data_IF_503754942411
#
_entry.id   IF_503754942411
#
_cell.length_a   1.000
_cell.length_b   1.000
_cell.length_c   1.000
_cell.angle_alpha   90.00
_cell.angle_beta   90.00
_cell.angle_gamma   90.00
#
_symmetry.space_group_name_H-M   'P 1'
#
loop_
_entity.id
_entity.type
_entity.pdbx_description
1 polymer ?
#
# COMPACT_ATOMS: atom_id res chain seq x y z
N UNK A 1 -9.68 74.85 -19.21
CA UNK A 1 -8.79 74.15 -18.52
C UNK A 1 -9.14 73.03 -17.27
N UNK A 2 -10.16 72.32 -17.58
CA UNK A 2 -10.74 71.66 -16.31
C UNK A 2 -10.09 69.94 -16.47
N UNK A 3 -9.33 69.57 -17.98
CA UNK A 3 -9.04 68.39 -18.07
C UNK A 3 -7.78 68.02 -16.89
N UNK A 4 -6.56 68.51 -16.66
CA UNK A 4 -5.69 68.46 -15.69
C UNK A 4 -5.68 68.15 -14.37
N UNK A 5 -6.51 68.59 -13.76
CA UNK A 5 -7.23 67.63 -12.79
C UNK A 5 -7.81 66.32 -12.70
N UNK A 6 -8.37 66.02 -13.77
CA UNK A 6 -8.99 64.43 -14.22
C UNK A 6 -7.41 63.44 -14.16
N UNK A 7 -6.65 63.33 -15.10
CA UNK A 7 -5.74 62.59 -15.36
C UNK A 7 -4.84 62.41 -14.05
N UNK A 8 -4.13 63.91 -13.42
CA UNK A 8 -3.13 63.86 -12.12
C UNK A 8 -4.15 62.77 -11.20
N UNK A 9 -5.31 62.82 -11.13
CA UNK A 9 -6.16 61.70 -10.47
C UNK A 9 -5.98 60.45 -10.59
N UNK A 10 -6.57 60.15 -11.74
CA UNK A 10 -6.20 59.01 -12.57
C UNK A 10 -4.72 58.38 -12.28
N UNK A 11 -3.72 59.39 -12.67
CA UNK A 11 -2.12 59.04 -12.22
C UNK A 11 -2.17 58.28 -10.84
N UNK A 12 -2.66 59.25 -10.15
CA UNK A 12 -2.53 59.28 -8.01
C UNK A 12 -3.38 57.64 -8.31
N UNK A 13 -4.58 57.44 -8.80
CA UNK A 13 -4.69 56.12 -8.38
C UNK A 13 -4.71 55.23 -8.87
N UNK A 14 -3.71 55.42 -10.37
CA UNK A 14 -3.26 54.33 -11.22
C UNK A 14 -1.78 53.24 -10.03
N UNK A 15 -1.40 54.83 -9.36
CA UNK A 15 -0.16 54.41 -8.40
C UNK A 15 -0.70 53.99 -7.25
N UNK A 16 -1.71 54.17 -6.83
CA UNK A 16 -1.87 53.59 -5.45
C UNK A 16 -2.54 51.92 -6.17
N UNK A 17 -3.17 51.90 -6.69
CA UNK A 17 -3.49 50.68 -7.20
C UNK A 17 -2.11 49.36 -7.13
N UNK A 18 -0.86 50.01 -8.31
CA UNK A 18 0.24 49.75 -8.40
C UNK A 18 0.52 49.12 -7.35
N UNK A 19 1.05 49.86 -6.43
CA UNK A 19 1.09 49.60 -4.62
C UNK A 19 0.57 48.38 -3.94
N UNK A 20 -1.05 48.36 -3.99
CA UNK A 20 -1.41 47.70 -3.61
C UNK A 20 -1.26 46.25 -3.93
N UNK A 21 -0.81 46.30 -5.65
CA UNK A 21 -0.58 44.83 -6.39
C UNK A 21 0.50 44.32 -6.19
N UNK A 22 1.86 44.94 -5.77
CA UNK A 22 2.78 44.75 -5.19
C UNK A 22 2.43 43.91 -3.41
N UNK A 23 1.54 44.76 -3.06
CA UNK A 23 1.56 44.40 -1.55
C UNK A 23 1.47 42.72 -1.35
N UNK A 24 -0.19 42.69 -2.49
CA UNK A 24 -0.81 41.39 -2.74
C UNK A 24 0.07 40.07 -3.41
N UNK A 25 1.13 40.48 -4.26
CA UNK A 25 1.98 39.04 -4.34
C UNK A 25 2.70 38.88 -3.24
N UNK A 26 3.49 40.26 -2.59
CA UNK A 26 4.17 39.51 -1.46
C UNK A 26 3.30 38.73 -0.57
N UNK A 27 2.07 38.88 -0.39
CA UNK A 27 1.36 38.15 0.93
C UNK A 27 0.97 37.15 0.32
N UNK A 28 0.95 36.83 -0.86
CA UNK A 28 0.46 35.65 -1.67
C UNK A 28 1.82 34.52 -1.68
N UNK A 29 2.86 35.28 -2.00
CA UNK A 29 4.42 34.33 -2.18
C UNK A 29 4.61 33.67 -0.62
N UNK A 30 4.65 34.79 0.35
CA UNK A 30 4.53 34.15 1.47
C UNK A 30 3.50 33.22 2.35
N UNK A 31 2.51 33.43 1.95
CA UNK A 31 1.35 32.10 2.17
C UNK A 31 1.76 30.90 1.50
N UNK A 32 2.37 30.98 0.33
CA UNK A 32 2.63 30.04 -0.19
C UNK A 32 3.78 29.75 0.17
N UNK A 33 4.71 29.98 0.65
CA UNK A 33 5.83 29.61 0.91
C UNK A 33 5.79 28.66 2.28
N UNK A 34 4.67 29.32 3.20
CA UNK A 34 4.01 28.66 4.48
C UNK A 34 3.23 27.09 3.94
N UNK A 35 2.88 27.48 3.31
CA UNK A 35 1.71 26.29 2.49
C UNK A 35 2.84 25.05 2.27
N UNK A 36 4.20 25.36 1.29
CA UNK A 36 4.99 24.63 0.78
C UNK A 36 5.55 23.71 2.11
N UNK A 37 6.21 24.72 3.15
CA UNK A 37 6.92 24.14 4.47
C UNK A 37 6.08 23.32 5.39
N UNK A 38 4.93 23.62 5.50
CA UNK A 38 3.66 22.99 6.00
C UNK A 38 3.58 21.36 5.37
N UNK A 39 3.36 21.45 4.54
CA UNK A 39 2.95 20.47 3.50
C UNK A 39 4.67 19.13 3.48
N UNK A 40 5.80 20.13 3.39
CA UNK A 40 6.92 19.07 3.47
C UNK A 40 7.15 18.82 4.99
N UNK A 41 6.91 19.45 5.87
CA UNK A 41 6.81 19.01 6.58
C UNK A 41 5.85 17.76 7.64
N UNK A 42 4.66 17.79 7.23
CA UNK A 42 3.79 16.68 7.10
C UNK A 42 3.91 15.63 6.27
N UNK A 43 4.69 15.73 5.18
CA UNK A 43 4.98 14.62 4.24
C UNK A 43 6.37 13.95 5.14
N UNK A 44 7.21 14.45 5.57
CA UNK A 44 8.65 14.07 6.05
C UNK A 44 7.69 13.28 7.40
N UNK A 45 7.09 13.98 8.22
CA UNK A 45 6.65 13.10 9.43
C UNK A 45 5.59 11.61 8.88
N UNK A 46 5.05 11.83 8.00
CA UNK A 46 4.15 10.69 7.23
C UNK A 46 4.82 9.55 6.51
N UNK A 47 5.77 10.17 6.31
CA UNK A 47 6.89 9.03 5.53
C UNK A 47 7.22 8.37 6.61
N UNK A 48 8.06 9.07 7.79
CA UNK A 48 9.04 8.81 8.73
C UNK A 48 7.42 7.59 9.73
N UNK A 49 6.45 7.86 9.90
CA UNK A 49 5.48 6.57 10.66
C UNK A 49 5.11 5.83 9.23
N UNK A 50 5.36 5.84 8.27
CA UNK A 50 5.42 4.09 7.38
C UNK A 50 4.07 4.81 6.50
N UNK A 51 3.91 6.04 5.85
CA UNK A 51 2.75 6.65 5.38
C UNK A 51 1.65 6.27 5.21
N UNK A 52 1.02 6.03 4.16
CA UNK A 52 -0.60 5.87 4.11
C UNK A 52 -0.58 4.20 4.28
N UNK A 53 -1.18 3.83 5.34
CA UNK A 53 -1.63 2.21 5.58
C UNK A 53 -2.15 1.69 4.34
N UNK A 54 -1.87 0.50 3.57
CA UNK A 54 -2.78 -0.15 2.46
C UNK A 54 -2.54 -1.76 2.76
N UNK A 55 -3.58 -2.28 3.19
CA UNK A 55 -3.60 -4.15 3.09
C UNK A 55 -4.23 -4.48 2.31
N UNK A 56 -4.21 -5.44 1.19
CA UNK A 56 -4.43 -6.63 0.09
C UNK A 56 -4.16 -7.65 0.96
N UNK A 57 -5.58 -8.16 1.10
CA UNK A 57 -5.75 -8.90 2.51
C UNK A 57 -5.11 -11.16 1.86
N UNK A 58 -5.13 -11.63 2.49
CA UNK A 58 -4.66 -13.26 2.23
C UNK A 58 -4.81 -13.45 0.87
N UNK A 59 -3.88 -14.39 0.15
CA UNK A 59 -3.83 -15.17 -0.98
C UNK A 59 -3.05 -16.24 -1.05
N UNK A 60 -3.57 -17.41 -1.88
CA UNK A 60 -2.01 -18.30 -1.81
C UNK A 60 -2.03 -18.27 -3.21
N UNK A 61 -0.86 -18.02 -3.57
CA UNK A 61 -0.13 -17.79 -4.68
C UNK A 61 0.56 -18.88 -5.16
N UNK A 62 0.35 -19.49 -6.76
CA UNK A 62 0.87 -21.39 -7.17
C UNK A 62 1.60 -20.62 -8.25
N UNK A 63 2.52 -20.62 -8.42
CA UNK A 63 3.94 -20.39 -9.76
C UNK A 63 3.08 -21.21 -10.64
N UNK A 64 3.10 -20.93 -12.17
CA UNK A 64 3.39 -21.60 -13.22
C UNK A 64 4.21 -21.09 -14.08
N UNK A 65 4.34 -21.87 -15.00
CA UNK A 65 5.09 -21.23 -16.52
C UNK A 65 4.24 -21.70 -17.73
N UNK A 66 4.26 -21.15 -18.38
CA UNK A 66 3.64 -21.18 -20.01
C UNK A 66 4.47 -21.41 -20.98
N UNK A 67 4.03 -22.62 -21.80
CA UNK A 67 5.26 -23.19 -22.89
C UNK A 67 4.51 -23.13 -24.11
N UNK A 68 5.33 -22.83 -25.41
CA UNK A 68 4.73 -23.07 -26.38
C UNK A 68 4.83 -24.37 -26.69
N UNK A 69 3.67 -25.34 -27.53
CA UNK A 69 3.64 -26.21 -28.15
C UNK A 69 3.24 -26.27 -29.60
N UNK A 70 4.39 -27.34 -30.00
CA UNK A 70 4.46 -27.66 -31.65
C UNK A 70 3.41 -28.07 -32.10
N UNK A 71 3.09 -28.21 -33.21
CA UNK A 71 2.10 -28.58 -34.22
C UNK A 71 1.57 -30.67 -33.89
N UNK A 72 2.86 -31.12 -33.32
CA UNK A 72 2.76 -32.47 -32.73
C UNK A 72 2.36 -32.51 -30.99
N UNK A 73 2.37 -31.11 -30.46
CA UNK A 73 2.00 -31.37 -29.16
C UNK A 73 3.24 -31.44 -27.94
N UNK A 74 4.63 -31.33 -28.89
CA UNK A 74 5.56 -31.62 -27.79
C UNK A 74 5.94 -29.49 -26.65
N UNK A 75 6.47 -29.67 -26.17
CA UNK A 75 7.53 -28.17 -25.54
C UNK A 75 8.51 -28.32 -25.99
N UNK A 76 8.04 -26.72 -26.84
CA UNK A 76 9.47 -26.29 -27.79
C UNK A 76 10.07 -25.58 -26.74
N UNK A 77 9.57 -24.27 -25.66
CA UNK A 77 10.21 -23.30 -25.53
C UNK A 77 9.04 -22.44 -24.52
N UNK A 78 9.79 -22.35 -23.09
CA UNK A 78 9.16 -21.53 -21.91
C UNK A 78 8.89 -20.28 -22.73
N UNK A 79 7.76 -19.13 -22.69
CA UNK A 79 7.58 -18.84 -22.84
C UNK A 79 7.49 -17.53 -21.44
N UNK A 80 6.68 -17.52 -20.77
CA UNK A 80 6.74 -16.57 -19.49
C UNK A 80 6.45 -17.48 -18.03
N UNK A 81 6.60 -16.74 -17.23
CA UNK A 81 6.32 -16.92 -15.79
C UNK A 81 5.05 -16.38 -15.25
N UNK A 82 4.16 -16.71 -14.27
CA UNK A 82 2.79 -16.25 -13.72
C UNK A 82 2.97 -17.23 -12.34
N UNK A 83 1.58 -15.70 -11.61
CA UNK A 83 1.09 -16.53 -10.21
C UNK A 83 -0.77 -16.65 -10.35
N UNK A 84 -1.08 -17.88 -9.99
CA UNK A 84 -2.27 -18.04 -9.91
C UNK A 84 -2.63 -17.74 -8.59
N UNK A 85 -3.78 -16.90 -8.08
CA UNK A 85 -4.01 -16.73 -7.28
C UNK A 85 -5.56 -16.80 -6.68
N UNK A 86 -5.21 -17.44 -5.17
CA UNK A 86 -6.73 -18.00 -4.58
C UNK A 86 -7.02 -16.98 -3.43
N UNK A 87 -7.99 -17.03 -3.43
CA UNK A 87 -8.47 -15.81 -2.59
C UNK A 87 -9.33 -16.77 -1.31
N UNK A 88 -9.61 -16.15 -0.43
CA UNK A 88 -10.31 -16.64 0.86
C UNK A 88 -11.93 -16.16 0.52
N UNK A 89 -12.48 -17.82 1.22
CA UNK A 89 -13.84 -17.96 0.88
C UNK A 89 -14.75 -16.34 2.00
N UNK A 90 -14.11 -16.37 3.31
CA UNK A 90 -14.03 -15.26 4.26
C UNK A 90 -13.00 -14.82 5.18
N UNK A 91 -13.04 -13.66 5.40
CA UNK A 91 -12.02 -13.05 5.96
C UNK A 91 -12.45 -12.11 7.39
N UNK A 92 -12.20 -11.84 8.39
CA UNK A 92 -12.06 -10.81 9.46
C UNK A 92 -11.02 -10.31 9.90
N UNK A 93 -11.31 -9.36 10.27
CA UNK A 93 -10.29 -7.71 10.42
C UNK A 93 -10.68 -7.09 12.05
N UNK A 94 -9.84 -7.58 12.76
CA UNK A 94 -9.90 -6.54 14.38
C UNK A 94 -8.56 -6.07 14.03
N UNK A 95 -9.12 -4.58 14.33
CA UNK A 95 -7.82 -3.79 14.39
C UNK A 95 -7.88 -2.54 15.36
N UNK A 96 -7.43 -2.43 16.39
CA UNK A 96 -6.86 -1.33 17.16
C UNK A 96 -5.88 -0.47 16.83
N UNK A 97 -6.27 0.53 17.10
CA UNK A 97 -5.57 1.20 16.90
C UNK A 97 -5.58 2.93 17.82
N UNK A 98 -4.39 3.08 17.89
CA UNK A 98 -3.46 4.21 19.14
C UNK A 98 -3.20 5.49 18.14
N UNK A 99 -3.62 6.79 18.13
CA UNK A 99 -3.17 8.11 17.80
C UNK A 99 -2.34 8.84 18.57
N UNK A 100 -1.08 9.44 18.39
CA UNK A 100 -0.31 10.19 18.71
C UNK A 100 0.19 11.15 17.91
N UNK A 101 -0.02 12.41 18.15
CA UNK A 101 0.60 13.66 17.68
C UNK A 101 2.02 13.48 17.59
N UNK A 102 2.68 13.65 16.41
CA UNK A 102 4.42 13.85 16.27
C UNK A 102 4.04 15.42 15.74
N UNK A 103 5.67 15.80 16.42
CA UNK A 103 6.04 16.47 15.93
C UNK A 103 6.91 17.39 15.25
N UNK A 104 7.26 18.05 14.36
CA UNK A 104 8.47 18.80 13.38
C UNK A 104 8.35 19.97 13.41
N UNK A 105 9.26 20.97 14.55
CA UNK A 105 9.52 21.67 15.20
C UNK A 105 8.34 22.35 15.66
N UNK A 106 8.03 23.70 14.57
CA UNK A 106 6.28 23.94 15.41
C UNK A 106 5.17 23.31 14.46
N UNK A 107 5.68 22.38 13.24
CA UNK A 107 4.19 21.23 12.77
C UNK A 107 4.06 20.40 13.38
N UNK A 108 2.90 19.50 13.18
CA UNK A 108 2.44 18.16 13.65
C UNK A 108 1.26 17.81 13.02
N UNK A 109 1.29 16.49 12.97
CA UNK A 109 0.77 15.77 12.21
C UNK A 109 0.11 14.53 12.82
N UNK A 110 -0.98 13.38 13.04
CA UNK A 110 -1.28 12.51 13.80
C UNK A 110 -0.73 11.42 13.02
N UNK A 111 0.27 10.54 13.74
CA UNK A 111 0.29 9.59 13.54
C UNK A 111 -0.50 8.09 14.08
N UNK A 112 -0.04 7.02 13.35
CA UNK A 112 -1.16 5.82 14.07
C UNK A 112 -0.77 4.96 14.50
N UNK A 113 -0.32 4.06 15.79
CA UNK A 113 0.24 2.93 15.92
C UNK A 113 -1.18 1.55 15.58
N UNK A 114 -1.24 0.80 16.15
CA UNK A 114 -2.26 -0.19 15.96
C UNK A 114 -1.43 -1.97 16.00
N UNK A 115 -2.60 -2.62 16.32
CA UNK A 115 -2.29 -4.27 16.01
C UNK A 115 -3.59 -4.64 14.92
N UNK A 116 -3.61 -5.05 13.84
CA UNK A 116 -4.18 -5.95 13.23
C UNK A 116 -4.20 -7.35 13.46
N UNK A 117 -5.19 -7.68 13.62
CA UNK A 117 -5.58 -9.19 13.22
C UNK A 117 -6.31 -9.51 12.10
N UNK A 118 -5.90 -10.07 11.65
CA UNK A 118 -6.71 -10.89 10.35
C UNK A 118 -6.88 -12.34 10.49
N UNK A 119 -7.83 -13.10 10.25
CA UNK A 119 -8.67 -14.25 10.21
C UNK A 119 -9.28 -14.68 8.80
N UNK A 120 -8.28 -15.16 8.25
CA UNK A 120 -9.04 -15.89 6.90
C UNK A 120 -9.70 -17.08 6.91
N UNK A 121 -10.26 -17.55 6.02
CA UNK A 121 -11.03 -19.01 5.96
C UNK A 121 -10.70 -19.49 4.32
N UNK A 122 -10.37 -20.87 4.08
CA UNK A 122 -10.02 -21.15 2.47
C UNK A 122 -11.05 -22.21 2.57
N UNK A 123 -12.12 -22.38 1.49
CA UNK A 123 -12.78 -23.86 1.67
C UNK A 123 -12.65 -23.94 0.05
N UNK A 124 -12.75 -25.69 0.48
CA UNK A 124 -12.73 -26.18 -1.58
C UNK A 124 -11.85 -25.73 -1.94
N UNK A 125 -10.42 -25.69 -1.62
CA UNK A 125 -9.15 -24.60 -2.55
C UNK A 125 -8.73 -26.05 -3.64
N UNK A 126 -9.67 -25.46 -4.75
CA UNK A 126 -9.65 -25.90 -6.47
C UNK A 126 -8.03 -25.33 -6.89
N UNK A 127 -7.40 -26.66 -6.54
CA UNK A 127 -6.04 -26.67 -7.38
C UNK A 127 -6.28 -26.33 -8.93
N UNK A 128 -5.19 -25.62 -9.93
CA UNK A 128 -5.23 -25.20 -11.04
C UNK A 128 -4.96 -26.90 -11.50
N UNK A 129 -4.70 -27.09 -12.44
CA UNK A 129 -4.55 -28.61 -13.03
C UNK A 129 -2.89 -28.32 -14.32
N UNK A 130 -2.10 -28.81 -14.54
CA UNK A 130 -1.56 -29.00 -15.00
C UNK A 130 -1.79 -29.22 -16.36
N UNK A 131 -1.82 -29.00 -17.87
CA UNK A 131 -1.83 -28.78 -19.19
C UNK A 131 -0.52 -29.23 -20.07
N UNK A 132 -0.65 -29.61 -21.29
CA UNK A 132 0.42 -29.59 -21.92
C UNK A 132 1.46 -28.51 -22.17
N UNK A 133 1.15 -27.20 -22.08
CA UNK A 133 1.21 -25.27 -22.18
C UNK A 133 1.57 -25.11 -21.02
N UNK A 134 0.53 -25.45 -20.26
CA UNK A 134 0.83 -24.43 -18.41
C UNK A 134 1.27 -25.60 -17.35
N UNK A 135 2.47 -25.43 -16.95
CA UNK A 135 3.07 -26.09 -15.49
C UNK A 135 2.39 -25.85 -14.39
N UNK A 136 1.73 -26.06 -13.62
CA UNK A 136 1.19 -24.93 -12.20
C UNK A 136 2.31 -26.32 -11.14
N UNK A 137 2.94 -25.20 -10.01
CA UNK A 137 4.38 -25.91 -8.76
C UNK A 137 3.41 -25.69 -7.41
N UNK A 138 2.45 -26.46 -7.26
CA UNK A 138 1.48 -26.70 -6.25
C UNK A 138 2.62 -27.17 -5.16
N UNK A 139 3.61 -27.34 -5.53
CA UNK A 139 5.11 -27.80 -4.07
C UNK A 139 5.63 -26.51 -3.79
N UNK A 140 5.17 -25.34 -4.92
CA UNK A 140 6.08 -24.18 -4.13
C UNK A 140 4.71 -23.03 -4.32
N UNK A 141 3.69 -23.75 -3.72
CA UNK A 141 2.55 -22.83 -3.50
C UNK A 141 2.99 -21.76 -2.16
N UNK A 142 2.65 -20.43 -2.03
CA UNK A 142 2.89 -19.85 -0.25
C UNK A 142 1.71 -19.00 -0.38
N UNK A 143 1.68 -18.74 1.06
CA UNK A 143 0.57 -17.95 1.46
C UNK A 143 1.29 -16.21 0.99
N UNK A 144 0.57 -15.31 0.54
CA UNK A 144 0.96 -14.00 0.83
C UNK A 144 -0.68 -13.25 1.25
N UNK A 145 0.19 -12.27 2.08
CA UNK A 145 -0.31 -10.96 2.79
C UNK A 145 0.20 -9.82 2.53
N UNK A 146 -0.82 -9.15 1.39
CA UNK A 146 0.27 -7.85 0.86
C UNK A 146 -0.26 -6.71 1.51
N UNK A 147 0.77 -5.93 2.32
CA UNK A 147 1.32 -4.55 2.95
C UNK A 147 2.30 -4.12 3.04
N UNK A 148 2.37 -2.80 2.83
CA UNK A 148 3.40 -2.31 2.91
C UNK A 148 4.37 -2.44 3.97
N UNK A 149 5.68 -2.95 3.70
CA UNK A 149 6.55 -3.54 4.63
C UNK A 149 6.66 -1.78 5.25
N UNK A 150 7.22 -0.46 4.89
CA UNK A 150 7.06 0.64 5.65
C UNK A 150 5.67 0.54 6.99
N UNK A 151 4.96 0.15 7.01
CA UNK A 151 3.92 -0.21 7.71
C UNK A 151 3.31 -0.79 9.32
N UNK A 152 4.75 -1.67 9.07
CA UNK A 152 4.88 -3.06 9.55
C UNK A 152 6.01 -2.61 10.58
N UNK A 153 5.50 -2.70 11.80
CA UNK A 153 6.89 -2.40 12.95
C UNK A 153 7.52 -3.85 13.23
N UNK A 154 6.88 -4.98 13.12
CA UNK A 154 7.50 -6.15 13.99
C UNK A 154 7.08 -7.13 12.83
N UNK A 155 8.19 -8.24 12.26
CA UNK A 155 7.51 -9.51 11.22
C UNK A 155 6.54 -10.03 11.86
N UNK A 156 5.44 -10.34 11.10
CA UNK A 156 4.58 -11.25 11.88
C UNK A 156 4.73 -12.30 11.73
N UNK A 157 4.25 -13.45 12.42
CA UNK A 157 3.92 -14.96 12.28
C UNK A 157 2.59 -15.38 11.50
N UNK A 158 2.76 -15.85 10.90
CA UNK A 158 1.67 -16.86 9.92
C UNK A 158 0.86 -17.83 10.68
N UNK A 159 -0.18 -18.47 11.15
CA UNK A 159 -0.76 -19.11 11.72
C UNK A 159 -1.35 -19.95 10.97
N UNK A 160 -1.19 -21.32 10.33
CA UNK A 160 -2.09 -21.57 9.20
C UNK A 160 -2.40 -23.50 10.23
N UNK A 161 -3.69 -23.29 10.37
CA UNK A 161 -4.07 -24.19 10.78
C UNK A 161 -3.37 -25.03 11.97
N UNK A 162 -3.43 -23.55 13.29
CA UNK A 162 -2.93 -23.72 14.22
C UNK A 162 -1.53 -23.84 14.52
N UNK A 163 -0.63 -23.92 13.19
CA UNK A 163 1.16 -24.60 12.33
C UNK A 163 1.51 -22.98 12.66
N UNK A 164 2.01 -22.77 13.29
CA UNK A 164 3.13 -21.26 13.28
C UNK A 164 4.51 -21.30 11.99
N UNK A 165 3.99 -20.62 11.10
CA UNK A 165 4.80 -20.55 9.95
C UNK A 165 5.87 -19.23 9.56
N UNK A 166 7.06 -19.53 9.75
CA UNK A 166 7.58 -18.27 9.54
C UNK A 166 7.85 -17.75 8.52
N UNK A 167 7.80 -15.86 8.63
CA UNK A 167 7.28 -15.44 7.44
C UNK A 167 8.53 -14.87 6.39
N UNK A 168 8.04 -14.12 5.33
CA UNK A 168 9.77 -13.63 4.32
C UNK A 168 8.94 -13.03 3.41
N UNK A 169 9.32 -11.42 2.99
CA UNK A 169 8.88 -10.78 2.09
C UNK A 169 9.69 -11.16 0.85
N UNK A 170 8.19 -10.90 -0.10
CA UNK A 170 8.56 -10.96 -1.70
C UNK A 170 7.15 -10.48 -2.10
N UNK A 171 7.70 -9.63 -3.32
CA UNK A 171 6.72 -8.73 -4.08
C UNK A 171 5.83 -7.67 -3.01
N UNK A 172 6.27 -7.11 -2.51
CA UNK A 172 5.44 -6.21 -1.45
C UNK A 172 4.55 -6.76 -0.60
N UNK A 173 4.60 -7.71 -0.17
CA UNK A 173 4.02 -9.14 0.56
C UNK A 173 4.87 -9.87 1.89
N UNK A 174 4.27 -10.21 2.45
CA UNK A 174 5.10 -11.01 3.57
C UNK A 174 3.91 -12.03 3.52
N UNK A 175 4.75 -13.12 3.16
CA UNK A 175 5.01 -14.76 2.77
C UNK A 175 5.04 -15.75 3.91
N UNK A 176 4.35 -16.74 3.62
CA UNK A 176 5.43 -18.11 4.26
C UNK A 176 4.76 -19.42 3.23
N UNK A 177 5.90 -20.18 2.85
CA UNK A 177 5.63 -21.44 2.11
C UNK A 177 4.78 -22.35 3.14
N UNK A 178 3.83 -22.96 2.50
CA UNK A 178 3.15 -23.80 2.22
C UNK A 178 3.65 -24.89 2.01
N UNK A 179 4.45 -25.59 2.68
CA UNK A 179 5.11 -26.68 2.44
C UNK A 179 4.03 -27.39 2.52
N UNK A 180 3.65 -28.50 1.98
CA UNK A 180 2.69 -29.97 1.41
C UNK A 180 1.98 -30.10 1.88
N UNK A 181 1.13 -29.30 2.78
CA UNK A 181 0.19 -28.96 3.56
C UNK A 181 -1.01 -28.71 2.48
N UNK A 182 -0.81 -27.67 1.43
CA UNK A 182 -1.53 -27.40 0.39
C UNK A 182 -2.42 -28.55 -0.28
N UNK A 183 -1.08 -29.95 -0.83
CA UNK A 183 -1.99 -30.59 -1.54
C UNK A 183 -2.21 -31.39 -1.08
N UNK A 184 -2.58 -31.58 0.30
CA UNK A 184 -3.91 -32.65 0.67
C UNK A 184 -5.15 -31.53 0.85
N UNK A 185 -5.89 -32.05 0.47
CA UNK A 185 -7.86 -31.28 0.25
C UNK A 185 -8.13 -31.19 1.74
N UNK A 186 -7.60 -30.73 2.82
CA UNK A 186 -8.47 -30.88 3.78
C UNK A 186 -9.06 -29.74 3.38
N UNK A 187 -10.74 -29.98 3.30
CA UNK A 187 -12.00 -29.08 3.50
C UNK A 187 -11.64 -27.96 3.62
N UNK A 188 -10.76 -27.40 4.36
CA UNK A 188 -10.87 -26.22 5.15
C UNK A 188 -9.44 -25.41 5.44
N UNK A 189 -9.26 -24.66 5.25
CA UNK A 189 -7.55 -23.85 5.61
C UNK A 189 -7.79 -22.82 6.61
N UNK A 190 -7.59 -22.68 7.59
CA UNK A 190 -8.09 -21.14 8.91
C UNK A 190 -6.41 -20.98 9.14
N UNK A 191 -6.53 -19.38 8.46
CA UNK A 191 -5.08 -18.87 8.29
C UNK A 191 -5.38 -17.51 9.58
N UNK A 192 -4.54 -17.36 10.02
CA UNK A 192 -4.39 -16.26 11.27
C UNK A 192 -3.43 -15.55 11.04
N UNK A 193 -3.01 -14.06 11.08
CA UNK A 193 -1.94 -13.35 11.67
C UNK A 193 -2.33 -12.13 12.36
N UNK A 194 -1.06 -11.26 13.47
CA UNK A 194 -1.30 -10.33 13.72
C UNK A 194 -0.26 -9.61 13.13
N UNK A 195 -0.45 -8.18 12.76
CA UNK A 195 0.42 -7.29 12.37
C UNK A 195 0.40 -6.66 13.39
N UNK A 196 1.45 -5.85 14.27
CA UNK A 196 1.79 -4.47 14.66
C UNK A 196 1.81 -3.39 13.70
N UNK A 197 1.01 -2.88 13.58
CA UNK A 197 1.01 -1.60 12.31
C UNK A 197 1.47 -0.28 12.53
N UNK A 198 2.07 0.39 11.88
CA UNK A 198 2.29 2.24 12.19
C UNK A 198 1.36 2.47 10.25
N UNK A 199 1.14 3.97 10.76
CA UNK A 199 0.59 4.65 9.72
C UNK A 199 0.74 6.11 9.99
N UNK A 200 -0.12 7.02 9.00
CA UNK A 200 0.13 8.24 9.16
C UNK A 200 -1.25 8.42 8.19
N UNK A 201 -2.16 9.46 8.48
CA UNK A 201 -3.68 10.12 7.93
C UNK A 201 -2.83 10.61 6.01
N UNK A 202 -3.18 10.40 5.19
CA UNK A 202 -2.77 11.11 4.27
C UNK A 202 -3.90 12.06 4.17
N UNK A 203 -3.40 13.64 4.58
CA UNK A 203 -3.66 14.64 3.33
C UNK A 203 -4.20 15.23 2.29
#
# INVERSE_FOLDING_TARGET
MKNKNIVSKLVFIGAVILVLLVANVVIGSKIKDRKNVYEGAVADINSSAGGTFNSEGFSIAIPYEVYNTNYLGERTTKQSDGVHRIYPESVDYECTFSSEKRTLGIYSSPVFTGLLNVNATFKNVTLPQSTPSTIYYTEKAYLIYKISDRNIMERPVFNVNKTENETYYKNNGICCNLANSVVNPTSEYKISASFKIRGAENM
#
